data_IF_151909145908
#
_entry.id   IF_151909145908
#
_cell.length_a   1.000
_cell.length_b   1.000
_cell.length_c   1.000
_cell.angle_alpha   90.00
_cell.angle_beta   90.00
_cell.angle_gamma   90.00
#
_symmetry.space_group_name_H-M   'P 1'
#
loop_
_entity.id
_entity.type
_entity.pdbx_description
1 polymer ?
#
# COMPACT_ATOMS: atom_id res chain seq x y z
N UNK A 1 0.40 25.75 -6.38
CA UNK A 1 -0.45 25.99 -4.93
C UNK A 1 -0.08 24.42 -5.06
N UNK A 2 0.38 24.57 -3.20
CA UNK A 2 0.65 23.02 -2.87
C UNK A 2 -0.70 21.93 -2.74
N UNK A 3 -1.12 21.04 -3.65
CA UNK A 3 -2.04 20.02 -3.34
C UNK A 3 -2.12 19.40 -2.11
N UNK A 4 -3.04 19.39 -1.07
CA UNK A 4 -3.08 18.42 -0.12
C UNK A 4 -2.91 17.25 -0.38
N UNK A 5 -2.89 16.26 0.42
CA UNK A 5 -2.36 14.75 0.04
C UNK A 5 -4.17 13.82 0.13
N UNK A 6 -5.02 14.76 0.51
CA UNK A 6 -6.41 13.95 0.42
C UNK A 6 -6.90 14.13 -0.84
N UNK A 7 -6.35 15.52 -2.05
CA UNK A 7 -6.80 15.18 -3.38
C UNK A 7 -5.57 14.55 -4.14
N UNK A 8 -4.38 13.58 -3.76
CA UNK A 8 -3.79 12.54 -4.11
C UNK A 8 -4.40 11.28 -5.12
N UNK A 9 -5.05 10.84 -6.14
CA UNK A 9 -5.51 10.14 -6.32
C UNK A 9 -5.24 8.59 -5.99
N UNK A 10 -3.95 8.83 -5.48
CA UNK A 10 -2.69 7.37 -5.39
C UNK A 10 -2.82 7.40 -3.42
N UNK A 11 -3.42 8.56 -2.86
CA UNK A 11 -3.23 8.90 -1.56
C UNK A 11 -5.18 7.61 -1.29
N UNK A 12 -5.90 8.39 -2.08
CA UNK A 12 -7.16 8.14 -2.10
C UNK A 12 -7.32 6.44 -2.38
N UNK A 13 -6.70 5.89 -3.33
CA UNK A 13 -7.19 4.51 -3.59
C UNK A 13 -6.03 3.50 -2.77
N UNK A 14 -5.04 3.86 -2.39
CA UNK A 14 -4.09 3.50 -1.07
C UNK A 14 -5.15 3.16 0.57
N UNK A 15 -6.00 4.03 0.75
CA UNK A 15 -6.77 4.10 1.58
C UNK A 15 -8.15 2.96 1.55
N UNK A 16 -8.48 3.02 0.10
CA UNK A 16 -9.13 2.24 -0.03
C UNK A 16 -8.65 0.50 0.05
N UNK A 17 -7.44 0.26 -0.18
CA UNK A 17 -6.48 -0.60 -0.43
C UNK A 17 -6.17 -0.70 1.28
N UNK A 18 -6.00 -0.17 2.16
CA UNK A 18 -5.76 -0.61 3.21
C UNK A 18 -7.06 -1.21 4.02
N UNK A 19 -7.99 -0.40 3.90
CA UNK A 19 -9.46 -1.08 4.11
C UNK A 19 -9.58 -2.27 3.90
N UNK A 20 -9.39 -2.89 2.50
CA UNK A 20 -9.87 -3.67 1.85
C UNK A 20 -8.84 -5.17 2.69
N UNK A 21 -7.73 -4.67 2.80
CA UNK A 21 -6.33 -5.61 3.50
C UNK A 21 -6.76 -6.26 5.07
N UNK A 22 -7.16 -5.25 5.63
CA UNK A 22 -8.11 -4.86 7.39
C UNK A 22 -8.95 -5.92 7.45
N UNK A 23 -10.21 -6.10 6.43
CA UNK A 23 -11.41 -6.53 6.20
C UNK A 23 -10.66 -8.53 5.85
N UNK A 24 -9.80 -8.28 4.71
CA UNK A 24 -9.47 -9.77 4.78
C UNK A 24 -8.42 -10.15 5.75
N UNK A 25 -7.84 -9.58 6.24
CA UNK A 25 -7.28 -10.41 7.68
C UNK A 25 -7.67 -10.27 8.69
N UNK A 26 -9.15 -9.45 8.74
CA UNK A 26 -10.07 -9.60 10.00
C UNK A 26 -9.93 -11.44 10.08
N UNK A 27 -10.14 -12.05 9.17
CA UNK A 27 -10.35 -13.57 8.97
C UNK A 27 -9.36 -14.27 9.95
N UNK A 28 -8.10 -14.35 9.15
CA UNK A 28 -6.77 -15.00 9.52
C UNK A 28 -6.76 -15.57 10.91
N UNK A 29 -5.71 -16.83 11.17
CA UNK A 29 -5.66 -16.91 12.39
C UNK A 29 -5.50 -15.87 13.55
N UNK A 30 -5.86 -16.09 14.87
CA UNK A 30 -5.52 -15.27 15.73
C UNK A 30 -3.74 -15.42 16.38
N UNK A 31 -3.20 -16.78 15.96
CA UNK A 31 -1.98 -16.84 16.41
C UNK A 31 -0.86 -16.04 15.45
N UNK A 32 -1.45 -15.62 14.22
CA UNK A 32 -0.83 -14.46 13.32
C UNK A 32 -0.77 -12.98 14.04
N UNK A 33 -1.47 -12.88 15.05
CA UNK A 33 -2.34 -11.74 15.05
C UNK A 33 -0.97 -10.22 15.65
N UNK A 34 0.19 -11.01 16.21
CA UNK A 34 1.40 -10.56 16.10
C UNK A 34 2.20 -11.11 15.29
N UNK A 35 2.32 -11.30 14.57
CA UNK A 35 3.28 -11.91 13.66
C UNK A 35 2.97 -11.04 11.92
N UNK A 36 1.97 -12.49 11.13
CA UNK A 36 2.11 -12.46 9.71
C UNK A 36 1.09 -11.23 9.44
N UNK A 37 0.04 -11.05 10.30
CA UNK A 37 -0.99 -10.47 9.98
C UNK A 37 -0.87 -8.77 10.78
N UNK A 38 0.28 -9.05 11.23
CA UNK A 38 0.80 -7.37 11.52
C UNK A 38 1.79 -6.66 10.61
N UNK A 39 2.60 -7.70 9.90
CA UNK A 39 3.58 -7.41 9.10
C UNK A 39 2.58 -7.10 7.64
N UNK A 40 1.47 -7.22 7.25
CA UNK A 40 0.36 -7.41 6.36
C UNK A 40 -0.06 -5.73 6.91
N UNK A 41 -0.32 -5.74 7.79
CA UNK A 41 -1.14 -4.36 8.08
C UNK A 41 -0.19 -3.21 8.03
N UNK A 42 1.14 -3.02 8.79
CA UNK A 42 1.88 -2.08 8.17
C UNK A 42 2.67 -2.24 7.49
N UNK A 43 2.58 -2.84 6.36
CA UNK A 43 2.94 -2.98 4.94
C UNK A 43 2.29 -2.03 4.41
N UNK A 44 0.61 -2.37 4.13
CA UNK A 44 -0.51 -1.41 4.04
C UNK A 44 -0.39 -0.38 4.32
N UNK A 45 -0.47 0.01 5.54
CA UNK A 45 -0.78 1.41 6.01
C UNK A 45 0.06 2.04 5.79
N UNK A 46 1.59 1.92 5.49
CA UNK A 46 3.14 2.47 4.98
C UNK A 46 2.72 3.09 3.83
N UNK A 47 1.91 2.46 3.00
CA UNK A 47 1.79 3.48 1.93
C UNK A 47 0.76 4.52 1.65
N UNK A 48 -0.01 4.67 2.14
CA UNK A 48 -0.78 5.73 2.32
C UNK A 48 0.29 7.03 3.22
N UNK A 49 0.83 6.68 4.18
CA UNK A 49 1.31 7.47 5.42
C UNK A 49 2.29 7.81 4.34
N UNK A 50 3.22 6.82 3.32
CA UNK A 50 4.43 7.61 2.76
C UNK A 50 3.65 8.79 1.71
N UNK A 51 2.76 8.23 1.49
CA UNK A 51 2.53 9.29 0.20
C UNK A 51 2.39 10.60 1.04
N UNK A 52 1.66 10.89 2.05
CA UNK A 52 0.69 12.22 3.06
C UNK A 52 2.19 12.62 3.55
N UNK A 53 2.88 11.77 3.74
CA UNK A 53 4.15 12.54 4.57
C UNK A 53 5.00 12.89 3.26
N UNK A 54 5.28 12.50 2.21
CA UNK A 54 5.86 13.20 1.42
C UNK A 54 5.12 14.19 0.48
N UNK A 55 4.12 14.35 0.45
CA UNK A 55 3.47 15.74 0.31
C UNK A 55 3.55 16.96 0.71
N UNK A 56 3.84 16.38 2.05
CA UNK A 56 4.05 17.48 3.62
C UNK A 56 5.23 18.52 3.02
N UNK A 57 6.62 17.67 2.16
CA UNK A 57 7.81 18.24 2.16
C UNK A 57 7.44 19.16 0.32
N UNK A 58 8.28 20.19 1.28
CA UNK A 58 8.42 21.11 -0.33
C UNK A 58 9.40 20.99 -1.33
N UNK A 59 9.86 20.05 -1.43
CA UNK A 59 10.50 19.50 -2.21
C UNK A 59 10.02 18.17 -3.32
N UNK A 60 10.44 18.11 -4.83
CA UNK A 60 9.89 17.24 -5.01
C UNK A 60 11.33 15.90 -5.13
N UNK A 61 12.92 16.42 -5.33
CA UNK A 61 12.95 15.05 -3.95
C UNK A 61 12.44 14.67 -3.17
N UNK A 62 12.33 15.16 -1.73
CA UNK A 62 11.91 14.47 -0.50
C UNK A 62 10.39 13.63 -1.29
N UNK A 63 9.86 14.38 -1.92
CA UNK A 63 8.33 13.92 -2.22
C UNK A 63 8.82 12.73 -3.05
N UNK A 64 9.33 12.58 -4.15
CA UNK A 64 9.74 11.27 -4.82
C UNK A 64 10.35 10.24 -3.98
N UNK A 65 11.35 10.51 -2.79
CA UNK A 65 11.97 9.46 -1.95
C UNK A 65 10.96 8.82 -1.35
N UNK A 66 10.12 9.72 -0.88
CA UNK A 66 8.89 8.74 0.19
C UNK A 66 7.64 7.80 -1.10
N UNK A 67 7.67 8.85 -2.30
CA UNK A 67 6.70 7.88 -2.77
C UNK A 67 7.62 6.35 -2.99
N UNK A 68 8.63 6.37 -3.47
CA UNK A 68 9.38 5.40 -3.86
C UNK A 68 9.45 4.21 -2.18
N UNK A 69 9.61 4.82 -0.88
CA UNK A 69 8.93 4.02 -0.17
C UNK A 69 7.90 3.26 0.14
N UNK A 70 6.57 3.66 -0.78
CA UNK A 70 5.19 3.75 -0.88
C UNK A 70 5.27 1.93 -1.65
N UNK A 71 6.38 2.57 -2.72
CA UNK A 71 6.45 1.62 -4.03
C UNK A 71 6.87 0.37 -3.23
N UNK A 72 8.07 0.20 -2.81
CA UNK A 72 8.64 -0.70 -1.41
C UNK A 72 7.91 -1.68 -0.84
N UNK A 73 7.11 -0.53 -0.60
CA UNK A 73 6.03 -1.42 0.55
C UNK A 73 4.90 -1.90 0.15
N UNK A 74 4.41 -1.51 -1.33
CA UNK A 74 3.65 -2.39 -2.01
C UNK A 74 3.79 -3.63 -2.52
N UNK A 75 5.61 -4.21 -2.34
CA UNK A 75 6.00 -5.11 -3.03
C UNK A 75 6.23 -6.02 -1.77
N UNK A 76 6.73 -5.58 -0.49
CA UNK A 76 6.53 -6.07 0.73
C UNK A 76 4.86 -6.47 0.80
N UNK A 77 3.65 -6.02 0.42
CA UNK A 77 2.51 -6.30 0.97
C UNK A 77 1.93 -7.65 -0.01
N UNK A 78 2.38 -7.03 -1.68
CA UNK A 78 2.71 -8.40 -2.69
C UNK A 78 2.59 -9.43 -1.78
N UNK A 79 4.17 -9.53 -1.25
CA UNK A 79 4.96 -10.76 -0.94
C UNK A 79 4.25 -11.67 0.34
N UNK A 80 3.69 -10.67 1.18
CA UNK A 80 2.81 -11.16 2.26
C UNK A 80 1.82 -11.70 1.88
N UNK A 81 1.02 -11.30 0.66
CA UNK A 81 -0.42 -11.46 1.08
C UNK A 81 -0.08 -12.77 -0.08
N UNK A 82 0.56 -12.88 -0.93
CA UNK A 82 0.89 -14.51 -1.81
C UNK A 82 1.78 -15.14 -0.70
N UNK A 83 1.81 -15.19 0.76
CA UNK A 83 2.33 -16.39 1.73
C UNK A 83 0.87 -16.15 2.36
N UNK A 84 0.64 -15.53 2.60
CA UNK A 84 -1.00 -15.98 3.42
C UNK A 84 -1.51 -16.99 2.66
N UNK A 85 -1.89 -16.98 1.15
CA UNK A 85 -2.28 -17.22 0.18
C UNK A 85 -1.46 -18.70 0.69
N UNK A 86 -0.64 -19.04 0.30
CA UNK A 86 0.54 -20.67 0.21
C UNK A 86 -0.20 -21.15 1.98
N UNK A 87 -0.30 -20.18 2.81
CA UNK A 87 0.13 -21.08 4.18
C UNK A 87 -1.90 -20.74 4.26
N UNK A 88 -2.72 -21.00 3.39
CA UNK A 88 -4.38 -21.20 3.45
C UNK A 88 -4.95 -20.20 3.99
N UNK A 89 -4.25 -19.51 4.43
CA UNK A 89 -5.22 -18.19 5.57
C UNK A 89 -6.11 -16.96 4.66
N UNK A 90 -5.77 -16.89 2.95
CA UNK A 90 -7.06 -17.08 2.50
C UNK A 90 -7.23 -17.19 1.10
N UNK A 91 -8.25 -17.18 0.62
CA UNK A 91 -9.06 -18.19 -0.76
C UNK A 91 -7.71 -17.45 -1.93
N UNK A 92 -7.92 -17.85 -3.50
CA UNK A 92 -7.06 -17.61 -4.67
C UNK A 92 -8.26 -16.39 -4.98
N UNK A 93 -9.23 -16.08 -4.82
CA UNK A 93 -10.32 -15.10 -5.33
C UNK A 93 -10.17 -14.19 -4.25
N UNK A 94 -9.93 -14.17 -2.90
CA UNK A 94 -9.66 -13.12 -2.26
C UNK A 94 -8.30 -12.51 -2.61
N UNK A 95 -7.40 -13.26 -2.28
CA UNK A 95 -6.15 -12.89 -2.49
C UNK A 95 -5.90 -12.19 -4.24
N UNK A 96 -6.71 -12.76 -5.21
CA UNK A 96 -6.39 -11.91 -6.75
C UNK A 96 -7.50 -10.56 -6.47
N UNK A 97 -8.15 -10.24 -5.73
CA UNK A 97 -9.19 -9.44 -5.54
C UNK A 97 -8.22 -8.38 -4.85
N UNK A 98 -7.34 -8.34 -3.62
CA UNK A 98 -6.27 -7.63 -2.84
C UNK A 98 -5.15 -7.10 -3.91
N UNK A 99 -4.21 -7.94 -4.56
CA UNK A 99 -3.51 -7.84 -5.63
C UNK A 99 -3.73 -6.94 -6.98
N UNK A 100 -4.84 -7.33 -6.98
CA UNK A 100 -5.72 -6.00 -7.79
C UNK A 100 -5.29 -4.38 -7.62
N UNK A 101 -6.37 -4.57 -6.37
CA UNK A 101 -5.94 -3.07 -5.49
C UNK A 101 -4.47 -2.84 -5.30
N UNK A 102 -3.50 -3.69 -4.99
CA UNK A 102 -2.19 -2.97 -4.89
C UNK A 102 -1.42 -3.13 -6.01
N UNK A 103 -1.79 -3.51 -7.40
CA UNK A 103 -1.42 -3.05 -8.53
C UNK A 103 -1.89 -2.10 -9.28
N UNK A 104 -3.11 -1.45 -9.15
CA UNK A 104 -3.95 -0.44 -9.27
C UNK A 104 -2.99 0.69 -8.55
N UNK A 105 -2.65 0.66 -7.24
CA UNK A 105 -2.09 1.57 -7.03
C UNK A 105 -0.32 2.09 -7.14
N UNK A 106 0.12 0.47 -7.30
CA UNK A 106 1.44 1.04 -7.98
C UNK A 106 1.44 1.40 -9.41
N UNK A 107 0.72 1.23 -10.24
CA UNK A 107 0.10 2.16 -11.62
C UNK A 107 0.06 2.96 -11.38
N UNK A 108 -0.56 3.98 -10.12
CA UNK A 108 -0.93 5.01 -10.10
C UNK A 108 0.55 5.83 -9.54
N UNK A 109 0.67 5.34 -8.92
CA UNK A 109 2.00 5.45 -7.66
C UNK A 109 3.31 5.59 -8.73
N UNK A 110 3.74 4.95 -10.21
CA UNK A 110 4.83 5.22 -10.74
C UNK A 110 4.43 6.01 -11.76
N UNK A 111 2.97 5.84 -12.28
CA UNK A 111 2.98 7.49 -12.90
C UNK A 111 2.92 8.94 -12.32
N UNK A 112 2.79 8.84 -10.64
CA UNK A 112 3.01 10.23 -10.15
C UNK A 112 4.79 10.61 -9.95
N UNK A 113 5.30 9.59 -9.58
CA UNK A 113 6.83 9.46 -9.41
C UNK A 113 7.49 9.96 -11.04
N UNK A 114 6.52 9.87 -11.82
CA UNK A 114 7.33 9.92 -12.93
C UNK A 114 7.02 11.10 -13.59
N UNK A 115 5.71 11.87 -13.11
CA UNK A 115 5.34 12.77 -13.43
C UNK A 115 5.94 14.17 -12.85
N UNK A 116 6.91 14.07 -11.80
CA UNK A 116 7.86 15.12 -10.80
C UNK A 116 8.95 15.52 -11.69
N UNK A 117 8.77 16.80 -11.92
CA UNK A 117 9.88 17.43 -12.42
C UNK A 117 11.34 16.81 -11.77
N UNK A 118 12.31 16.87 -11.94
CA UNK A 118 13.66 16.60 -12.12
C UNK A 118 14.45 17.41 -10.48
#
# INVERSE_FOLDING_TARGET
>A
MAQHFKDLVAWQKAMDMVTEIYKLTDSFPKREVYSLTDQIRRAAVSVPSNIAEGQAHYSHREFRHFLRHSAGSLAELETQLLLAERLGYADHPSTEGSLQRVHEVGRILNGLIASLPE
#
